data_IF_938433275526
#
_entry.id   IF_938433275526
#
_cell.length_a   1.000
_cell.length_b   1.000
_cell.length_c   1.000
_cell.angle_alpha   90.00
_cell.angle_beta   90.00
_cell.angle_gamma   90.00
#
_symmetry.space_group_name_H-M   'P 1'
#
loop_
_entity.id
_entity.type
_entity.pdbx_description
1 polymer ?
#
# COMPACT_ATOMS: atom_id res chain seq x y z
N UNK A 1 -7.05 2.55 13.68
CA UNK A 1 -7.96 3.80 13.35
C UNK A 1 -8.12 2.99 11.74
N UNK A 2 -9.33 2.89 11.46
CA UNK A 2 -9.40 2.23 9.78
C UNK A 2 -9.82 3.39 9.16
N UNK A 3 -9.45 3.46 7.48
CA UNK A 3 -9.16 4.03 6.94
C UNK A 3 -9.80 3.90 5.53
N UNK A 4 -10.27 3.90 5.11
CA UNK A 4 -11.30 4.07 3.72
C UNK A 4 -11.44 4.59 2.67
N UNK A 5 -10.85 4.53 1.48
CA UNK A 5 -11.02 4.87 0.18
C UNK A 5 -11.86 4.33 -0.67
N UNK A 6 -12.21 5.07 -1.86
CA UNK A 6 -12.91 4.71 -3.15
C UNK A 6 -11.80 4.31 -4.25
N UNK A 7 -12.11 2.88 -4.65
CA UNK A 7 -10.92 2.32 -5.68
C UNK A 7 -11.56 2.45 -6.87
N UNK A 8 -11.63 2.64 -8.18
CA UNK A 8 -11.68 1.83 -9.37
C UNK A 8 -11.27 0.75 -9.74
N UNK A 9 -12.18 0.23 -10.60
CA UNK A 9 -11.95 -1.28 -10.81
C UNK A 9 -10.74 -1.18 -11.86
N UNK A 10 -10.60 -0.42 -12.55
CA UNK A 10 -9.14 -0.18 -13.54
C UNK A 10 -7.62 0.24 -12.25
N UNK A 11 -7.60 0.29 -11.30
CA UNK A 11 -7.21 0.68 -10.82
C UNK A 11 -6.96 2.45 -10.53
N UNK A 12 -6.28 2.90 -9.07
CA UNK A 12 -6.81 4.24 -8.68
C UNK A 12 -7.49 4.33 -7.74
N UNK A 13 -7.72 5.76 -6.99
CA UNK A 13 -8.04 6.08 -6.16
C UNK A 13 -9.06 7.72 -6.35
N UNK A 14 -10.16 7.34 -5.71
CA UNK A 14 -10.15 9.17 -6.34
C UNK A 14 -10.12 9.89 -5.43
N UNK A 15 -10.05 11.34 -5.81
CA UNK A 15 -9.54 12.52 -5.64
C UNK A 15 -9.95 13.28 -4.77
N UNK A 16 -10.10 14.44 -3.66
CA UNK A 16 -11.03 14.82 -2.55
C UNK A 16 -12.11 15.61 -3.36
N UNK A 17 -11.36 16.03 -4.93
CA UNK A 17 -12.57 17.09 -5.40
C UNK A 17 -13.69 16.06 -6.47
N UNK A 18 -13.15 14.63 -5.95
CA UNK A 18 -14.93 13.44 -7.02
C UNK A 18 -14.40 13.71 -7.92
N UNK A 19 -13.08 13.56 -8.84
CA UNK A 19 -13.61 14.15 -10.76
C UNK A 19 -12.50 13.04 -11.03
N UNK A 20 -11.10 13.09 -10.15
CA UNK A 20 -10.13 12.05 -10.73
C UNK A 20 -9.35 10.85 -9.95
N UNK A 21 -8.83 10.11 -10.46
CA UNK A 21 -8.33 8.66 -10.20
C UNK A 21 -7.02 9.09 -10.27
N UNK A 22 -6.41 8.92 -8.72
CA UNK A 22 -4.72 8.95 -8.65
C UNK A 22 -4.36 7.79 -8.47
N UNK A 23 -3.28 7.42 -9.51
CA UNK A 23 -2.62 5.90 -9.26
C UNK A 23 -2.35 5.67 -7.97
N UNK A 24 -1.53 6.16 -7.04
CA UNK A 24 -1.55 5.98 -5.76
C UNK A 24 -2.68 6.61 -5.01
N UNK A 25 -2.35 6.04 -3.76
CA UNK A 25 -2.88 6.36 -2.40
C UNK A 25 -2.41 7.38 -1.47
N UNK A 26 -2.22 8.62 -1.72
CA UNK A 26 -1.36 9.72 -1.09
C UNK A 26 -2.92 10.53 -0.39
N UNK A 27 -2.34 11.80 0.11
CA UNK A 27 -3.03 12.72 0.81
C UNK A 27 -4.21 13.71 -0.20
N UNK A 28 -4.41 13.64 -1.38
CA UNK A 28 -5.46 13.85 -1.79
C UNK A 28 -6.00 12.91 -2.56
N UNK A 29 -5.97 12.01 -1.78
CA UNK A 29 -7.14 10.71 -2.19
C UNK A 29 -8.19 10.96 -1.14
N UNK A 30 -9.67 10.92 -1.24
CA UNK A 30 -10.83 11.17 -0.34
C UNK A 30 -10.73 10.01 0.79
N UNK A 31 -10.87 10.42 1.86
CA UNK A 31 -10.72 8.93 2.90
C UNK A 31 -12.07 9.23 4.62
N UNK A 32 -12.19 7.87 4.26
CA UNK A 32 -13.08 7.89 5.64
C UNK A 32 -13.00 7.18 6.39
N UNK A 33 -13.32 7.39 7.73
CA UNK A 33 -13.38 6.69 8.97
C UNK A 33 -14.10 5.50 9.01
N UNK A 34 -15.02 5.30 8.47
CA UNK A 34 -15.73 4.17 8.39
C UNK A 34 -16.45 3.48 6.92
N UNK A 35 -17.05 2.35 6.53
CA UNK A 35 -17.32 1.95 5.55
C UNK A 35 -18.72 2.38 5.06
N UNK A 36 -19.78 2.46 5.83
CA UNK A 36 -20.63 3.51 5.71
C UNK A 36 -20.71 5.22 4.62
N UNK A 37 -20.09 5.52 5.34
CA UNK A 37 -19.44 7.21 4.84
C UNK A 37 -19.26 7.25 3.31
N UNK A 38 -18.36 6.14 2.86
CA UNK A 38 -17.51 5.54 1.98
C UNK A 38 -18.69 5.46 1.17
N UNK A 39 -19.36 4.48 1.75
CA UNK A 39 -20.86 4.13 -0.06
C UNK A 39 -21.88 4.63 0.33
N UNK A 40 -21.59 5.63 1.12
CA UNK A 40 -23.04 7.21 0.71
C UNK A 40 -22.36 7.73 -0.36
N UNK A 41 -20.97 8.10 -0.16
CA UNK A 41 -20.48 8.84 -1.41
C UNK A 41 -20.42 8.12 -2.54
N UNK A 42 -20.06 6.78 -2.79
CA UNK A 42 -20.58 5.60 -4.36
C UNK A 42 -21.65 5.81 -4.59
N UNK A 43 -22.53 6.02 -4.08
CA UNK A 43 -24.20 5.80 -4.40
C UNK A 43 -24.54 7.33 -5.00
N UNK A 44 -23.85 8.29 -4.83
CA UNK A 44 -24.23 10.08 -5.41
C UNK A 44 -23.01 9.75 -6.91
N UNK A 45 -22.25 8.84 -6.97
CA UNK A 45 -20.90 9.13 -8.19
C UNK A 45 -21.95 8.18 -9.17
N UNK A 46 -22.01 9.09 -10.49
CA UNK A 46 -22.57 8.19 -11.80
C UNK A 46 -22.35 7.12 -12.30
N UNK A 47 -21.18 6.81 -11.90
CA UNK A 47 -20.43 5.40 -12.16
C UNK A 47 -19.99 4.36 -11.29
N UNK A 48 -20.84 4.37 -10.09
CA UNK A 48 -20.93 3.45 -8.95
C UNK A 48 -20.43 1.99 -9.12
N UNK A 49 -21.17 1.58 -10.03
CA UNK A 49 -20.56 -0.13 -10.58
C UNK A 49 -19.48 -0.12 -10.93
N UNK A 50 -18.50 1.13 -11.12
CA UNK A 50 -16.62 0.52 -11.42
C UNK A 50 -15.89 0.97 -10.09
N UNK A 51 -16.70 1.20 -8.92
CA UNK A 51 -15.89 1.85 -7.62
C UNK A 51 -16.13 1.18 -6.70
N UNK A 52 -15.08 0.59 -5.93
CA UNK A 52 -15.35 -0.02 -4.50
C UNK A 52 -14.65 0.44 -3.41
N UNK A 53 -15.17 0.53 -2.49
CA UNK A 53 -14.51 0.61 -1.19
C UNK A 53 -13.92 0.01 -0.58
N UNK A 54 -12.62 0.34 -0.56
CA UNK A 54 -11.42 -0.80 0.23
C UNK A 54 -10.67 -0.33 1.95
N UNK A 55 -10.50 -1.22 2.41
CA UNK A 55 -9.69 -0.91 3.23
C UNK A 55 -8.13 -0.77 3.27
N UNK A 56 -7.84 0.52 3.59
CA UNK A 56 -6.46 0.98 3.59
C UNK A 56 -5.81 0.58 4.89
N UNK A 57 -4.65 -0.37 4.74
CA UNK A 57 -4.29 -1.11 5.93
C UNK A 57 -2.44 -1.23 5.78
N UNK A 58 -1.50 -1.02 6.74
CA UNK A 58 -0.38 -1.22 6.57
C UNK A 58 0.33 -2.54 5.18
N UNK A 59 -0.68 -3.36 5.58
CA UNK A 59 -0.77 -4.24 4.51
C UNK A 59 -0.89 -4.29 3.06
N UNK A 60 -2.01 -3.60 2.86
CA UNK A 60 -1.81 -3.36 2.06
C UNK A 60 -1.47 -2.05 1.02
N UNK A 61 -1.27 -0.90 1.90
CA UNK A 61 -0.40 -0.01 1.23
C UNK A 61 0.56 0.99 2.63
N UNK A 62 1.42 -0.19 2.29
CA UNK A 62 2.65 -0.06 3.35
C UNK A 62 3.19 1.67 3.33
N UNK A 63 3.34 2.31 2.49
CA UNK A 63 4.41 3.46 2.15
C UNK A 63 3.21 4.69 2.77
N UNK A 64 1.99 4.56 2.45
CA UNK A 64 1.08 5.56 3.18
C UNK A 64 1.36 5.56 5.26
N UNK A 65 1.88 4.15 5.36
CA UNK A 65 1.86 4.25 6.96
C UNK A 65 3.98 4.28 7.59
N UNK A 66 4.36 4.47 6.53
CA UNK A 66 5.67 4.37 6.87
C UNK A 66 6.36 5.03 5.70
N UNK A 67 6.31 6.36 5.99
CA UNK A 67 6.99 7.57 5.55
C UNK A 67 8.53 7.69 4.91
N UNK A 68 9.38 6.49 5.84
CA UNK A 68 10.39 6.24 5.39
C UNK A 68 10.66 5.54 4.52
N UNK A 69 9.73 4.32 3.91
CA UNK A 69 9.66 3.26 2.97
C UNK A 69 8.99 3.75 1.15
N UNK A 70 10.29 3.97 0.69
CA UNK A 70 10.64 4.30 -0.53
C UNK A 70 10.81 3.56 -1.51
N UNK A 71 10.44 3.74 -2.46
CA UNK A 71 10.73 2.47 -4.00
C UNK A 71 9.02 1.85 -4.42
N UNK A 72 8.96 1.07 -5.08
CA UNK A 72 8.01 0.03 -5.65
C UNK A 72 8.31 -0.62 -4.56
N UNK A 73 6.77 -1.31 -3.95
CA UNK A 73 6.74 -2.30 -3.83
C UNK A 73 5.66 -3.60 -4.42
N UNK A 74 6.67 -4.97 -4.40
CA UNK A 74 6.04 -5.43 -5.16
C UNK A 74 5.60 -6.86 -4.01
N UNK A 75 6.00 -6.87 -2.64
CA UNK A 75 5.20 -8.03 -2.17
C UNK A 75 5.27 -7.57 -0.47
N UNK A 76 4.28 -7.88 0.45
CA UNK A 76 3.88 -7.31 1.73
C UNK A 76 3.24 -8.43 2.70
N UNK A 77 3.92 -8.90 3.96
CA UNK A 77 2.98 -9.74 4.24
C UNK A 77 3.85 -9.24 5.96
N UNK A 78 2.57 -9.84 6.85
CA UNK A 78 2.56 -9.18 7.75
C UNK A 78 3.18 -10.50 8.78
N UNK A 79 3.85 -10.36 10.07
CA UNK A 79 4.96 -10.94 10.99
C UNK A 79 4.80 -10.14 11.56
N UNK A 80 4.12 -10.78 12.91
CA UNK A 80 3.97 -10.04 14.07
C UNK A 80 3.58 -9.17 14.30
N UNK A 81 4.27 -8.22 14.80
CA UNK A 81 4.30 -6.35 14.66
C UNK A 81 4.86 -5.63 13.79
N UNK A 82 4.81 -6.44 12.47
CA UNK A 82 6.06 -6.08 11.40
C UNK A 82 5.10 -6.54 9.90
N UNK A 83 5.60 -5.48 9.15
CA UNK A 83 4.93 -5.34 8.02
C UNK A 83 6.47 -5.75 6.90
N UNK A 84 6.80 -6.93 6.61
CA UNK A 84 7.89 -6.94 5.51
C UNK A 84 7.30 -6.89 4.15
N UNK A 85 8.50 -5.88 3.38
CA UNK A 85 8.62 -5.67 1.71
C UNK A 85 8.84 -5.91 1.70
N UNK A 86 9.19 -6.63 0.13
CA UNK A 86 10.02 -7.12 -0.85
C UNK A 86 9.98 -5.20 -1.91
N UNK A 87 11.22 -4.67 -2.15
CA UNK A 87 11.27 -3.86 -2.78
C UNK A 87 12.49 -3.31 -3.68
N UNK A 88 11.67 -2.57 -4.68
CA UNK A 88 13.20 -1.85 -5.76
C UNK A 88 12.82 -0.60 -5.31
N UNK A 89 14.26 0.10 -4.79
CA UNK A 89 14.37 1.20 -4.28
C UNK A 89 14.03 2.61 -5.41
N UNK A 90 14.51 2.28 -6.18
CA UNK A 90 14.34 2.97 -7.68
C UNK A 90 14.37 2.39 -8.98
N UNK A 91 13.56 2.71 -9.83
CA UNK A 91 13.70 1.87 -11.08
C UNK A 91 14.74 1.50 -11.83
N UNK A 92 15.40 -0.02 -11.87
CA UNK A 92 16.30 -0.60 -12.00
C UNK A 92 17.45 -0.49 -10.76
N UNK A 93 16.81 -0.15 -10.05
CA UNK A 93 17.77 -0.88 -8.65
C UNK A 93 17.88 -2.57 -8.28
N UNK A 94 18.80 -2.77 -7.54
CA UNK A 94 18.43 -4.16 -7.13
C UNK A 94 17.31 -4.00 -5.93
N UNK A 95 16.59 -5.66 -5.78
CA UNK A 95 15.68 -4.88 -4.79
C UNK A 95 15.72 -5.89 -3.70
N UNK A 96 15.18 -5.50 -2.36
CA UNK A 96 15.62 -5.36 -1.07
C UNK A 96 14.32 -6.37 -0.19
N UNK A 97 14.53 -6.41 1.51
CA UNK A 97 13.46 -6.89 2.17
C UNK A 97 13.53 -5.17 2.80
N UNK A 98 12.23 -5.07 2.97
CA UNK A 98 12.14 -4.03 4.33
C UNK A 98 11.39 -4.45 5.00
N UNK A 99 11.64 -3.89 6.40
CA UNK A 99 10.82 -4.67 7.53
C UNK A 99 10.75 -3.28 8.67
N UNK A 100 8.96 -2.90 8.49
CA UNK A 100 8.47 -1.66 8.99
C UNK A 100 8.06 -2.65 10.09
N UNK A 101 8.40 -1.70 11.23
CA UNK A 101 7.50 -2.11 12.55
C UNK A 101 6.50 -1.29 12.82
N UNK A 102 5.19 -1.86 13.12
CA UNK A 102 4.03 -1.37 13.45
C UNK A 102 3.63 -0.32 14.09
N UNK A 103 4.62 -0.72 15.75
CA UNK A 103 4.75 0.05 16.53
C UNK A 103 5.30 1.49 16.80
N UNK A 104 6.80 1.14 15.74
CA UNK A 104 7.75 2.36 15.96
C UNK A 104 7.28 3.32 14.96
N UNK A 105 6.67 2.71 13.49
CA UNK A 105 6.97 3.49 12.52
C UNK A 105 8.33 2.81 11.57
N UNK A 106 9.34 2.70 12.57
CA UNK A 106 10.82 2.43 11.69
C UNK A 106 10.66 1.34 10.71
N UNK A 107 11.46 2.09 9.81
CA UNK A 107 11.76 0.89 8.06
C UNK A 107 13.17 0.82 8.25
N UNK A 108 13.51 -0.61 8.35
CA UNK A 108 14.79 -0.82 8.10
C UNK A 108 15.17 -1.82 6.76
N UNK A 109 15.86 -1.80 5.92
CA UNK A 109 15.92 -2.32 4.79
C UNK A 109 17.31 -3.64 5.25
N UNK A 110 16.88 -4.79 4.59
CA UNK A 110 18.03 -5.85 4.56
C UNK A 110 19.69 -5.50 4.13
N UNK A 111 20.72 -5.37 4.36
CA UNK A 111 22.12 -5.45 3.74
C UNK A 111 21.86 -6.54 2.55
N UNK A 112 21.25 -7.30 2.71
CA UNK A 112 21.70 -8.32 1.22
C UNK A 112 20.74 -7.02 0.09
N UNK A 113 21.29 -7.26 -1.15
CA UNK A 113 20.92 -6.58 -2.53
C UNK A 113 20.27 -8.03 -3.47
N UNK A 114 19.28 -8.13 -3.66
CA UNK A 114 18.51 -9.01 -4.71
C UNK A 114 18.25 -8.48 -6.42
N UNK A 115 18.98 -9.19 -7.35
CA UNK A 115 19.27 -8.68 -8.41
C UNK A 115 17.73 -8.93 -9.10
N UNK A 116 17.27 -9.57 -8.67
CA UNK A 116 15.83 -9.93 -9.45
C UNK A 116 14.83 -10.08 -8.55
N UNK A 117 13.87 -9.83 -9.29
CA UNK A 117 12.26 -10.16 -7.73
C UNK A 117 12.70 -11.60 -7.89
N UNK A 118 12.27 -12.44 -8.56
CA UNK A 118 12.13 -13.79 -8.35
C UNK A 118 13.45 -14.51 -6.68
N UNK A 119 14.67 -13.34 -6.70
CA UNK A 119 15.58 -13.79 -6.18
C UNK A 119 15.16 -12.99 -4.74
N UNK A 120 14.30 -11.92 -4.57
CA UNK A 120 13.92 -11.95 -3.18
C UNK A 120 12.41 -12.08 -2.79
N UNK A 121 11.46 -12.48 -3.50
CA UNK A 121 10.45 -13.31 -3.29
C UNK A 121 11.06 -14.68 -2.65
N UNK A 122 11.68 -15.42 -2.86
CA UNK A 122 12.14 -16.39 -2.48
C UNK A 122 12.89 -16.07 -1.09
N UNK A 123 13.64 -14.96 -0.86
CA UNK A 123 14.19 -14.61 0.62
C UNK A 123 12.78 -13.75 1.32
N UNK A 124 11.64 -13.21 0.55
CA UNK A 124 10.70 -13.19 1.07
C UNK A 124 9.73 -14.34 1.90
N UNK A 125 9.56 -15.16 1.10
CA UNK A 125 8.79 -16.40 1.83
C UNK A 125 9.53 -16.82 2.67
N UNK A 126 10.76 -16.98 2.57
CA UNK A 126 11.79 -17.53 3.54
C UNK A 126 12.36 -16.19 5.07
N UNK A 127 11.50 -15.07 5.15
CA UNK A 127 11.73 -14.13 6.02
C UNK A 127 11.20 -14.26 7.02
N UNK A 128 11.80 -14.59 8.34
CA UNK A 128 11.39 -15.44 9.65
C UNK A 128 10.88 -16.72 9.51
N UNK A 129 11.45 -18.04 8.58
CA UNK A 129 11.91 -19.44 8.91
C UNK A 129 13.00 -19.05 9.86
#
# INVERSE_FOLDING_TARGET
>A
MSVFALQSFAGGFLDEDLNHFNKNFDDWCIQFKNYDDAMLIVQTLENQESIVVVEITPLSYPKYFFASLQGTIYLTRQIEDKIICAVEPFIGSSFKIAICNLKTRNVRFSKTNYKTILSAEAAFTNFGE
#
